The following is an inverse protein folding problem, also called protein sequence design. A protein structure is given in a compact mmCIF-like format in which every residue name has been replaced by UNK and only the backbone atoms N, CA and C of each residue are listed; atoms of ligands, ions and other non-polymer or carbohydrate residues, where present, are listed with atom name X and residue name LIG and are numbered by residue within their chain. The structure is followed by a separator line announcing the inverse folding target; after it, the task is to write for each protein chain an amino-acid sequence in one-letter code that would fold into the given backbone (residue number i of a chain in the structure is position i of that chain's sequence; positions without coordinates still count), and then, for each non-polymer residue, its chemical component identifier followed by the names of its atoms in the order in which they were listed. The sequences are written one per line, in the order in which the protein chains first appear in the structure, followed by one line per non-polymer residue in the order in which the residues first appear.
data_IF_899550675497
#
_entry.id   IF_899550675497
#
_cell.length_a   1.000
_cell.length_b   1.000
_cell.length_c   1.000
_cell.angle_alpha   90.00
_cell.angle_beta   90.00
_cell.angle_gamma   90.00
#
_symmetry.space_group_name_H-M   'P 1'
#
loop_
_entity.id
_entity.type
_entity.pdbx_description
1 polymer ?
#
# COMPACT_ATOMS: atom_id res chain seq x y z
N UNK A 1 6.97 9.90 27.27
CA UNK A 1 7.82 9.30 28.36
C UNK A 1 6.76 10.03 29.69
N UNK A 2 6.83 9.21 30.49
CA UNK A 2 5.73 9.41 32.06
C UNK A 2 6.73 9.91 33.22
N UNK A 3 6.65 11.01 33.26
CA UNK A 3 7.78 11.04 34.74
C UNK A 3 6.99 11.38 36.17
N UNK A 4 7.42 10.41 37.04
CA UNK A 4 7.28 10.74 38.57
C UNK A 4 7.79 11.69 39.07
N UNK A 5 7.34 12.24 40.12
CA UNK A 5 8.03 13.91 40.81
C UNK A 5 7.42 12.80 42.67
N UNK A 6 9.02 12.81 43.72
CA UNK A 6 9.04 12.38 44.34
C UNK A 6 8.63 11.14 45.09
N UNK A 7 9.17 10.43 43.97
CA UNK A 7 9.27 8.97 43.49
C UNK A 7 10.18 7.75 44.30
N UNK A 8 11.00 8.55 45.78
CA UNK A 8 11.69 7.95 46.30
C UNK A 8 11.25 6.54 47.13
N UNK A 9 11.85 5.13 46.87
CA UNK A 9 11.70 4.07 47.25
C UNK A 9 10.02 3.92 46.38
N UNK A 10 9.78 4.03 45.52
CA UNK A 10 8.94 3.54 44.29
C UNK A 10 9.61 3.00 43.11
N UNK A 11 8.59 1.86 42.76
CA UNK A 11 9.04 1.48 41.52
C UNK A 11 7.81 1.44 40.52
N UNK A 12 8.04 1.32 39.31
CA UNK A 12 7.12 1.36 38.42
C UNK A 12 6.64 -0.17 37.74
N UNK A 13 5.41 -0.85 37.61
CA UNK A 13 4.78 -1.33 36.63
C UNK A 13 4.27 -1.22 35.63
N UNK A 14 4.01 -1.71 34.70
CA UNK A 14 3.99 -1.73 33.51
C UNK A 14 2.99 -2.60 32.42
N UNK A 15 1.80 -2.40 32.25
CA UNK A 15 1.05 -3.59 31.10
C UNK A 15 0.21 -2.97 30.47
N UNK A 16 -0.22 -4.01 28.97
CA UNK A 16 -1.05 -3.48 28.05
C UNK A 16 -2.27 -4.56 27.94
N UNK A 17 -3.40 -4.03 27.90
CA UNK A 17 -4.52 -4.98 27.68
C UNK A 17 -4.11 -6.02 25.80
N UNK A 18 -3.39 -5.36 25.86
CA UNK A 18 -2.76 -6.13 24.36
C UNK A 18 -1.09 -6.57 24.51
N UNK A 19 -0.84 -7.27 24.95
CA UNK A 19 0.51 -7.86 25.68
C UNK A 19 1.12 -8.76 24.16
N UNK A 20 0.11 -9.34 23.57
CA UNK A 20 0.38 -10.25 22.62
C UNK A 20 1.01 -9.29 21.40
N UNK A 21 0.44 -7.98 21.14
CA UNK A 21 0.97 -6.80 20.12
C UNK A 21 1.69 -5.45 20.70
N UNK A 22 1.46 -5.61 21.73
CA UNK A 22 2.60 -4.48 22.90
C UNK A 22 3.07 -5.08 24.09
N UNK A 23 4.53 -5.54 23.78
CA UNK A 23 5.49 -5.85 24.64
C UNK A 23 5.77 -4.13 25.37
N UNK A 24 6.08 -4.81 26.64
CA UNK A 24 6.04 -3.50 28.02
C UNK A 24 7.40 -4.12 28.64
N UNK A 25 8.74 -2.75 28.79
CA UNK A 25 9.43 -3.53 29.78
C UNK A 25 9.78 -1.77 30.52
N UNK A 26 10.62 -2.48 31.80
CA UNK A 26 10.66 -1.20 32.81
C UNK A 26 12.01 -1.39 33.34
N UNK A 27 12.75 -0.13 33.05
CA UNK A 27 13.90 0.37 33.43
C UNK A 27 14.09 1.44 34.39
N UNK A 28 14.17 1.17 35.63
CA UNK A 28 13.89 2.31 36.57
C UNK A 28 12.73 3.30 36.67
N UNK A 29 12.49 4.32 36.26
CA UNK A 29 11.35 5.28 36.09
C UNK A 29 11.16 5.21 34.37
N UNK A 30 11.83 4.22 33.74
CA UNK A 30 11.18 4.76 32.12
C UNK A 30 10.55 3.27 31.73
N UNK A 31 9.46 3.15 31.12
CA UNK A 31 8.62 2.42 30.40
C UNK A 31 8.80 2.30 29.07
N UNK A 32 8.93 1.45 28.30
CA UNK A 32 9.64 1.01 26.87
C UNK A 32 8.43 0.26 26.84
N UNK A 33 7.50 0.82 25.41
CA UNK A 33 6.30 -0.18 24.75
C UNK A 33 6.85 -0.78 23.57
N UNK A 34 7.02 -1.91 22.88
CA UNK A 34 7.53 -2.00 21.77
C UNK A 34 6.27 -3.22 21.02
N UNK A 35 6.27 -2.61 20.07
CA UNK A 35 5.05 -3.14 18.90
C UNK A 35 5.51 -4.16 18.24
N UNK A 36 4.81 -5.45 18.37
CA UNK A 36 5.15 -6.43 17.32
C UNK A 36 4.42 -5.56 15.88
N UNK A 37 4.87 -6.18 14.62
CA UNK A 37 4.65 -5.47 13.06
C UNK A 37 3.20 -6.02 13.45
N UNK A 38 2.25 -4.92 12.81
CA UNK A 38 0.51 -4.70 12.47
C UNK A 38 0.66 -4.93 10.72
N UNK A 39 0.58 -6.50 10.68
CA UNK A 39 0.56 -6.96 9.43
C UNK A 39 -1.24 -6.99 9.05
N UNK A 40 -2.25 -6.21 9.51
CA UNK A 40 -3.33 -5.88 8.99
C UNK A 40 -3.54 -4.09 8.50
N UNK A 41 -4.39 -4.22 7.90
CA UNK A 41 -4.67 -2.61 7.37
C UNK A 41 -5.00 -1.72 8.21
N UNK A 42 -5.90 -2.76 9.41
CA UNK A 42 -6.29 -1.79 10.59
C UNK A 42 -5.64 -1.45 11.32
N UNK A 43 -5.72 0.03 12.45
CA UNK A 43 -4.89 0.39 13.10
C UNK A 43 -5.32 -0.42 14.82
N UNK A 44 -4.28 -0.71 15.42
CA UNK A 44 -4.34 -1.28 16.19
C UNK A 44 -4.65 -0.52 17.55
N UNK A 45 -5.49 -0.44 18.12
CA UNK A 45 -5.17 0.20 19.44
C UNK A 45 -5.33 -0.63 20.99
N UNK A 46 -4.63 0.35 21.80
CA UNK A 46 -4.44 -0.42 23.41
C UNK A 46 -4.50 -0.08 24.37
N UNK A 47 -4.49 -0.03 25.02
CA UNK A 47 -4.35 0.84 26.46
C UNK A 47 -3.02 0.37 27.32
N UNK A 48 -2.52 1.35 27.79
CA UNK A 48 -1.57 1.06 28.76
C UNK A 48 -0.95 1.57 30.10
N UNK A 49 -1.34 0.66 30.95
CA UNK A 49 -1.48 0.81 32.52
C UNK A 49 0.16 1.02 33.52
N UNK A 50 -0.09 2.41 33.92
CA UNK A 50 1.12 1.97 34.64
C UNK A 50 0.79 2.44 35.81
N UNK A 51 1.17 1.85 37.01
CA UNK A 51 1.65 2.14 38.42
C UNK A 51 2.46 2.08 38.94
N UNK A 52 2.50 3.37 40.09
CA UNK A 52 3.53 3.19 40.38
C UNK A 52 3.56 2.56 42.05
N UNK A 53 4.16 1.85 42.11
CA UNK A 53 4.13 0.80 43.51
C UNK A 53 5.44 1.64 44.84
N UNK A 54 4.81 1.43 45.94
CA UNK A 54 5.60 1.74 47.31
C UNK A 54 5.09 0.74 48.42
N UNK A 55 6.19 -0.24 48.70
CA UNK A 55 6.07 -0.94 49.38
C UNK A 55 5.22 -2.51 49.29
N UNK A 56 5.23 -2.67 47.84
CA UNK A 56 3.86 -3.87 47.22
C UNK A 56 2.85 -3.26 47.05
N UNK A 57 2.49 -2.11 46.94
CA UNK A 57 0.73 -1.53 46.79
C UNK A 57 0.81 -0.61 45.65
N UNK A 58 -0.58 -0.33 44.85
CA UNK A 58 -0.39 0.60 44.12
C UNK A 58 -0.39 1.72 44.72
N UNK A 59 0.55 2.68 44.60
CA UNK A 59 -0.13 4.53 44.80
C UNK A 59 -0.58 4.95 44.49
N UNK A 60 -0.21 5.03 42.68
CA UNK A 60 -0.90 5.94 41.67
C UNK A 60 -0.91 5.02 40.21
N UNK A 61 -1.70 5.26 39.39
CA UNK A 61 -2.44 4.57 38.52
C UNK A 61 -2.45 5.40 37.36
N UNK A 62 -1.37 5.20 36.12
CA UNK A 62 -1.78 6.02 34.91
C UNK A 62 -2.36 5.23 33.70
N UNK A 63 -3.42 5.93 33.12
CA UNK A 63 -3.65 5.29 31.81
C UNK A 63 -3.01 5.48 30.57
N UNK A 64 -2.65 5.73 29.42
CA UNK A 64 -2.11 6.36 28.36
C UNK A 64 -2.57 4.49 26.91
N UNK A 65 -4.02 5.24 26.22
CA UNK A 65 -3.97 5.23 24.97
C UNK A 65 -3.13 4.63 23.82
N UNK A 66 -2.51 4.06 23.69
CA UNK A 66 -1.51 3.86 22.38
C UNK A 66 -2.08 3.53 21.45
N UNK A 67 -1.58 3.34 20.03
CA UNK A 67 -1.48 3.13 18.77
C UNK A 67 -0.67 2.62 18.06
N UNK A 68 -0.88 1.45 16.85
CA UNK A 68 -0.26 1.42 15.80
C UNK A 68 -1.12 1.66 14.76
N UNK A 69 -0.52 2.04 13.44
CA UNK A 69 -0.86 1.85 12.62
C UNK A 69 -0.86 1.24 11.78
N UNK A 70 -2.09 0.28 10.70
CA UNK A 70 -2.63 -0.10 10.28
C UNK A 70 -1.24 -0.74 8.81
N UNK A 71 -1.11 -1.44 8.60
CA UNK A 71 0.21 -1.50 7.53
C UNK A 71 -0.53 -0.90 6.62
N UNK A 72 0.24 -0.09 6.10
CA UNK A 72 0.08 0.99 4.74
C UNK A 72 0.07 0.35 3.67
N UNK A 73 -1.00 -0.01 3.03
CA UNK A 73 -1.38 -0.90 1.86
C UNK A 73 -0.77 0.83 0.50
N UNK A 74 -0.26 0.34 -0.39
CA UNK A 74 0.13 1.39 -1.06
C UNK A 74 -0.94 1.87 -2.16
N UNK A 75 -1.54 2.50 -2.17
CA UNK A 75 -2.92 3.04 -2.48
C UNK A 75 -3.93 3.83 -1.98
N UNK A 76 -3.84 4.07 -0.82
CA UNK A 76 -4.78 4.42 0.21
C UNK A 76 -6.40 4.12 -0.42
N UNK A 77 -7.30 3.86 0.08
CA UNK A 77 -8.79 3.85 -0.17
C UNK A 77 -9.50 3.52 -1.46
N UNK A 78 -8.50 3.17 -2.27
CA UNK A 78 -8.49 2.38 -3.43
C UNK A 78 -8.48 3.54 -5.02
N UNK A 79 -8.68 2.80 -6.20
CA UNK A 79 -8.38 3.15 -6.97
C UNK A 79 -9.34 4.11 -7.96
N UNK A 80 -8.76 5.07 -7.93
CA UNK A 80 -10.01 5.82 -8.70
C UNK A 80 -10.04 6.38 -10.17
N UNK A 81 -11.09 6.42 -11.16
CA UNK A 81 -10.50 6.83 -12.41
C UNK A 81 -9.65 8.24 -12.72
N UNK A 82 -8.73 8.37 -13.66
CA UNK A 82 -7.86 9.67 -13.32
C UNK A 82 -7.76 10.42 -15.38
N UNK A 83 -8.30 11.33 -15.62
CA UNK A 83 -7.93 11.86 -16.84
C UNK A 83 -6.52 12.39 -17.10
N UNK A 84 -5.89 12.08 -16.40
CA UNK A 84 -3.99 12.54 -17.04
C UNK A 84 -3.18 11.81 -16.05
N UNK A 85 -1.94 11.04 -16.77
CA UNK A 85 -1.10 10.43 -16.26
C UNK A 85 0.23 11.47 -15.12
N UNK A 86 0.35 11.10 -14.20
CA UNK A 86 1.54 11.42 -13.55
C UNK A 86 2.35 10.14 -13.72
N UNK A 87 3.96 10.91 -14.32
CA UNK A 87 4.41 9.95 -14.18
C UNK A 87 5.53 9.35 -12.77
N UNK A 88 5.95 8.01 -12.77
CA UNK A 88 6.26 7.54 -11.40
C UNK A 88 5.44 7.00 -10.89
N UNK A 89 4.02 7.00 -10.80
CA UNK A 89 2.71 6.42 -10.29
C UNK A 89 2.66 5.16 -10.55
N UNK A 90 1.74 4.41 -9.46
CA UNK A 90 0.87 3.58 -10.03
C UNK A 90 -0.37 3.63 -10.51
N UNK A 91 -1.14 3.03 -11.58
CA UNK A 91 -1.78 2.54 -12.41
C UNK A 91 -2.79 1.43 -12.29
N UNK A 92 -4.11 0.85 -12.51
CA UNK A 92 -4.50 -0.33 -12.68
C UNK A 92 -4.86 0.07 -14.70
N UNK A 93 -4.54 -0.36 -15.60
CA UNK A 93 -5.41 -0.17 -17.36
C UNK A 93 -5.94 -1.19 -16.98
N UNK A 94 -6.79 -0.27 -17.25
CA UNK A 94 -8.58 -1.37 -16.90
C UNK A 94 -9.47 -0.83 -17.87
N UNK A 95 -10.08 -1.80 -18.80
CA UNK A 95 -11.11 -1.86 -20.07
C UNK A 95 -12.37 -2.02 -19.65
N UNK A 96 -13.27 -1.77 -20.04
CA UNK A 96 -14.61 -2.22 -19.96
C UNK A 96 -15.05 -2.73 -21.39
N UNK A 97 -15.80 -4.02 -21.18
CA UNK A 97 -16.32 -5.02 -22.30
C UNK A 97 -17.21 -5.81 -22.09
N UNK A 98 -18.05 -5.44 -22.92
CA UNK A 98 -19.35 -6.47 -22.42
C UNK A 98 -20.12 -6.19 -21.18
N UNK A 99 -20.10 -4.69 -21.13
CA UNK A 99 -20.28 -3.88 -19.55
C UNK A 99 -20.01 -4.80 -17.93
N UNK A 100 -18.66 -5.54 -18.20
CA UNK A 100 -17.90 -6.12 -17.63
C UNK A 100 -16.23 -4.99 -17.31
N UNK A 101 -15.78 -4.91 -16.03
CA UNK A 101 -14.20 -4.28 -16.02
C UNK A 101 -13.13 -5.26 -16.08
N UNK A 102 -12.32 -5.22 -16.80
CA UNK A 102 -11.29 -6.00 -17.09
C UNK A 102 -9.74 -4.99 -16.66
N UNK A 103 -9.07 -5.41 -16.02
CA UNK A 103 -7.68 -5.37 -15.66
C UNK A 103 -6.85 -5.89 -16.28
N UNK A 104 -5.35 -5.28 -16.64
CA UNK A 104 -4.50 -5.78 -17.35
C UNK A 104 -3.83 -7.00 -16.24
N UNK A 105 -3.45 -8.14 -16.93
CA UNK A 105 -3.00 -9.45 -15.15
C UNK A 105 -1.76 -8.56 -14.74
N UNK A 106 -1.73 -9.68 -13.36
CA UNK A 106 -0.63 -9.48 -12.80
C UNK A 106 0.45 -9.62 -13.18
N UNK A 107 1.81 -9.20 -12.67
CA UNK A 107 3.53 -10.03 -13.77
C UNK A 107 3.39 -11.21 -13.79
N UNK A 108 3.00 -12.21 -12.59
CA UNK A 108 3.17 -13.36 -12.91
C UNK A 108 2.31 -13.95 -13.72
N UNK A 109 1.26 -13.76 -14.52
CA UNK A 109 0.31 -14.05 -15.39
C UNK A 109 0.69 -13.55 -16.77
N UNK A 110 1.29 -12.17 -16.33
CA UNK A 110 1.69 -11.84 -18.37
C UNK A 110 3.17 -12.68 -18.74
N UNK A 111 2.58 -13.30 -20.16
CA UNK A 111 3.70 -13.78 -20.74
C UNK A 111 4.09 -13.08 -21.82
N UNK A 112 5.24 -13.38 -22.50
CA UNK A 112 5.78 -12.83 -23.48
C UNK A 112 4.81 -12.98 -25.06
N UNK A 113 3.69 -13.04 -25.13
CA UNK A 113 2.69 -12.80 -26.10
C UNK A 113 1.60 -11.94 -25.78
N UNK A 114 0.73 -12.32 -25.19
CA UNK A 114 -0.51 -12.11 -25.22
C UNK A 114 -0.84 -11.76 -23.54
N UNK A 115 -2.03 -11.18 -23.44
CA UNK A 115 -2.03 -10.60 -21.86
C UNK A 115 -4.12 -11.19 -21.87
N UNK A 116 -3.98 -11.93 -21.37
CA UNK A 116 -5.59 -12.34 -20.76
C UNK A 116 -6.37 -11.05 -19.95
N UNK A 117 -6.99 -10.58 -19.96
CA UNK A 117 -7.52 -9.46 -18.91
C UNK A 117 -8.25 -10.08 -17.85
N UNK A 118 -8.44 -9.97 -16.91
CA UNK A 118 -8.54 -10.49 -15.19
C UNK A 118 -10.05 -9.35 -15.08
N UNK A 119 -11.23 -10.13 -15.34
CA UNK A 119 -12.26 -9.57 -14.23
C UNK A 119 -12.14 -8.82 -13.21
N UNK A 120 -12.70 -7.70 -12.97
CA UNK A 120 -12.05 -6.62 -11.44
C UNK A 120 -13.61 -5.99 -11.13
N UNK A 121 -13.96 -6.11 -10.28
CA UNK A 121 -15.13 -5.15 -9.56
C UNK A 121 -15.26 -3.59 -9.17
N UNK A 122 -15.85 -2.97 -10.14
CA UNK A 122 -15.59 -1.34 -10.13
C UNK A 122 -17.11 -1.24 -8.68
N UNK A 123 -16.69 -0.33 -8.11
CA UNK A 123 -18.16 -0.62 -6.76
C UNK A 123 -18.11 1.22 -6.53
N UNK A 124 -18.94 2.11 -6.90
CA UNK A 124 -19.13 3.55 -6.17
C UNK A 124 -18.11 4.72 -7.33
N UNK A 125 -17.74 3.71 -8.50
CA UNK A 125 -16.39 4.31 -9.17
C UNK A 125 -15.09 4.07 -9.06
N UNK A 126 -14.93 2.77 -7.85
CA UNK A 126 -13.84 2.67 -7.55
C UNK A 126 -13.08 1.26 -7.27
N UNK A 127 -12.02 1.11 -7.66
CA UNK A 127 -11.53 -0.64 -7.27
C UNK A 127 -11.00 -0.13 -6.10
N UNK A 128 -11.31 -1.30 -4.93
CA UNK A 128 -10.52 -1.00 -3.82
C UNK A 128 -9.26 -1.71 -4.02
N UNK A 129 -8.26 -0.63 -3.35
CA UNK A 129 -6.87 -1.24 -2.76
C UNK A 129 -6.66 -2.31 -2.12
N UNK A 130 -6.57 -3.25 -2.41
CA UNK A 130 -5.72 -4.53 -1.47
C UNK A 130 -4.84 -5.25 -2.17
N UNK A 131 -4.16 -6.46 -1.41
CA UNK A 131 -2.98 -6.94 -1.93
C UNK A 131 -2.88 -7.44 -3.12
N UNK A 132 -4.90 -7.71 -3.59
CA UNK A 132 -4.60 -8.70 -4.79
C UNK A 132 -5.35 -7.70 -6.35
N UNK A 133 -5.77 -6.44 -5.82
CA UNK A 133 -5.57 -5.65 -7.24
C UNK A 133 -4.41 -4.99 -7.08
N UNK A 134 -4.03 -4.96 -5.84
CA UNK A 134 -2.15 -3.59 -5.99
C UNK A 134 -1.51 -4.87 -6.84
N UNK A 135 -1.75 -5.95 -6.86
CA UNK A 135 -1.42 -6.70 -7.87
C UNK A 135 -1.36 -6.72 -9.50
N UNK A 136 -2.39 -5.91 -9.94
CA UNK A 136 -2.05 -5.68 -11.15
C UNK A 136 -1.35 -4.42 -11.71
N UNK A 137 -0.90 -3.83 -10.14
CA UNK A 137 -0.43 -2.37 -10.74
C UNK A 137 0.03 -2.25 -11.72
N UNK A 138 0.47 -1.51 -12.85
CA UNK A 138 1.72 -0.91 -13.61
C UNK A 138 2.27 -0.14 -13.33
N UNK A 139 3.36 0.98 -13.22
CA UNK A 139 4.17 1.99 -12.88
C UNK A 139 4.51 2.42 -14.39
N UNK A 140 4.11 3.58 -15.15
CA UNK A 140 3.73 4.56 -15.32
C UNK A 140 5.34 5.52 -15.42
N UNK A 141 6.28 5.34 -16.06
CA UNK A 141 7.32 6.06 -16.19
C UNK A 141 7.40 7.25 -17.32
N UNK A 142 8.30 8.29 -17.20
CA UNK A 142 8.04 9.64 -18.44
C UNK A 142 9.59 8.86 -18.85
N UNK A 143 9.44 9.10 -20.39
CA UNK A 143 11.09 9.17 -20.99
C UNK A 143 10.78 10.10 -22.26
N UNK A 144 11.60 10.97 -22.11
CA UNK A 144 11.46 12.20 -22.74
C UNK A 144 9.76 12.73 -22.80
N UNK A 145 9.45 12.53 -24.31
CA UNK A 145 8.09 13.43 -24.14
C UNK A 145 6.93 11.71 -24.54
N UNK A 146 7.35 10.29 -24.18
CA UNK A 146 6.43 9.49 -23.97
C UNK A 146 6.23 8.70 -22.87
N UNK A 147 5.96 7.62 -22.34
CA UNK A 147 6.23 6.61 -21.57
C UNK A 147 6.99 5.71 -21.49
N UNK A 148 7.19 4.86 -20.57
CA UNK A 148 7.16 3.32 -20.04
C UNK A 148 6.87 3.11 -19.37
N UNK A 149 6.24 1.49 -19.25
CA UNK A 149 5.29 0.85 -18.66
C UNK A 149 5.79 0.08 -17.89
N UNK A 150 6.11 -0.47 -16.92
CA UNK A 150 6.49 -1.51 -15.69
C UNK A 150 5.08 -2.50 -15.10
N UNK A 151 5.53 -3.65 -15.17
CA UNK A 151 5.15 -4.16 -14.05
C UNK A 151 4.98 -4.51 -12.70
N UNK A 152 4.35 -5.15 -11.97
CA UNK A 152 4.93 -5.08 -10.34
C UNK A 152 5.91 -5.45 -10.59
N UNK A 153 6.58 -6.56 -11.02
CA UNK A 153 7.53 -7.31 -11.16
C UNK A 153 9.15 -6.51 -11.44
N UNK A 154 8.69 -5.01 -12.25
CA UNK A 154 9.82 -4.21 -12.64
C UNK A 154 10.12 -4.37 -13.99
N UNK A 155 9.68 -5.44 -15.02
CA UNK A 155 9.87 -5.45 -16.13
C UNK A 155 9.09 -4.54 -16.99
N UNK A 156 9.56 -4.52 -18.01
CA UNK A 156 8.97 -3.53 -19.07
C UNK A 156 8.02 -4.21 -19.89
N UNK A 157 7.06 -3.29 -20.29
CA UNK A 157 5.89 -4.08 -21.27
C UNK A 157 6.15 -3.23 -22.33
N UNK A 158 6.37 -4.06 -23.23
CA UNK A 158 6.87 -3.58 -24.87
C UNK A 158 5.88 -4.01 -26.43
N UNK A 159 5.12 -2.98 -26.93
CA UNK A 159 4.49 -3.99 -28.04
C UNK A 159 5.83 -4.81 -28.80
N UNK A 160 5.55 -6.41 -29.16
CA UNK A 160 6.17 -6.67 -30.22
C UNK A 160 6.11 -6.84 -31.62
N UNK A 161 4.94 -7.21 -32.11
CA UNK A 161 4.52 -7.20 -33.21
C UNK A 161 2.60 -7.60 -33.39
N UNK A 162 1.99 -6.78 -34.22
CA UNK A 162 0.80 -7.31 -34.12
C UNK A 162 -0.14 -6.56 -33.14
N UNK A 163 -0.67 -8.37 -32.67
CA UNK A 163 -1.51 -7.56 -31.21
C UNK A 163 -0.67 -8.64 -30.20
N UNK A 164 0.97 -8.40 -30.26
CA UNK A 164 1.91 -9.50 -29.28
C UNK A 164 2.49 -8.02 -28.03
N UNK A 165 2.77 -8.80 -26.98
CA UNK A 165 3.57 -8.00 -25.92
C UNK A 165 4.66 -8.91 -25.79
N UNK A 166 6.15 -8.41 -25.48
CA UNK A 166 7.06 -8.68 -24.90
C UNK A 166 7.47 -8.19 -23.16
N UNK A 167 7.94 -8.96 -22.31
CA UNK A 167 8.73 -8.15 -21.27
C UNK A 167 9.75 -7.93 -21.11
N UNK A 168 10.29 -7.34 -21.04
CA UNK A 168 11.90 -6.88 -21.00
C UNK A 168 12.19 -6.29 -19.49
N UNK A 169 14.27 -6.37 -19.43
CA UNK A 169 14.52 -6.10 -18.68
C UNK A 169 15.01 -4.74 -18.83
N UNK A 170 15.40 -4.21 -19.83
CA UNK A 170 15.52 -3.02 -20.43
C UNK A 170 14.75 -2.40 -21.13
N UNK A 171 14.16 -1.07 -21.23
CA UNK A 171 13.23 -0.45 -22.46
C UNK A 171 13.38 0.04 -23.32
N UNK A 172 13.57 -0.48 -24.36
CA UNK A 172 13.49 -0.34 -25.78
C UNK A 172 12.43 0.07 -26.95
N UNK A 173 11.26 0.39 -26.06
CA UNK A 173 10.03 0.89 -26.60
C UNK A 173 9.42 2.03 -26.28
N UNK A 174 8.99 2.64 -26.27
CA UNK A 174 8.23 3.98 -25.72
C UNK A 174 5.86 3.79 -25.92
N UNK A 175 6.05 4.33 -25.27
CA UNK A 175 4.04 4.52 -25.14
C UNK A 175 3.92 6.01 -25.20
N UNK A 176 3.07 6.37 -26.37
CA UNK A 176 2.11 7.54 -26.44
C UNK A 176 0.87 7.11 -26.01
N UNK A 177 0.80 8.21 -25.11
CA UNK A 177 -1.08 8.13 -23.80
C UNK A 177 -1.47 9.15 -23.97
N UNK A 178 -2.24 9.27 -24.48
CA UNK A 178 -3.55 10.44 -24.44
C UNK A 178 -4.77 9.86 -23.96
N UNK A 179 -5.35 11.01 -23.35
CA UNK A 179 -6.61 11.06 -23.12
C UNK A 179 -7.38 11.52 -23.90
N UNK A 180 -8.44 10.92 -24.45
CA UNK A 180 -9.77 11.47 -25.41
C UNK A 180 -10.80 11.80 -24.58
N UNK A 181 -10.90 12.88 -24.64
CA UNK A 181 -11.98 13.97 -23.75
C UNK A 181 -13.29 13.50 -23.95
N UNK A 182 -13.60 13.38 -25.52
CA UNK A 182 -15.19 13.13 -26.02
C UNK A 182 -15.66 11.24 -25.62
N UNK A 183 -14.60 10.67 -25.93
CA UNK A 183 -14.57 8.81 -25.64
C UNK A 183 -14.43 8.90 -23.82
N UNK A 184 -13.71 9.62 -23.26
CA UNK A 184 -13.70 9.68 -21.81
C UNK A 184 -12.79 8.29 -21.44
N UNK A 185 -11.02 8.24 -22.41
CA UNK A 185 -10.38 6.94 -21.87
C UNK A 185 -9.06 7.41 -22.64
N UNK A 186 -8.11 7.07 -22.22
CA UNK A 186 -6.81 6.47 -22.53
C UNK A 186 -6.57 6.09 -24.05
N UNK A 187 -5.65 6.79 -24.89
CA UNK A 187 -5.75 5.79 -25.95
C UNK A 187 -4.02 5.62 -25.42
N UNK A 188 -3.55 4.05 -25.62
CA UNK A 188 -2.18 3.52 -25.32
C UNK A 188 -1.30 2.45 -26.81
N UNK A 189 -0.64 4.13 -27.20
CA UNK A 189 0.19 3.73 -28.28
C UNK A 189 1.24 3.27 -28.96
N UNK A 190 2.05 2.44 -28.70
CA UNK A 190 3.49 2.14 -29.12
C UNK A 190 4.02 3.27 -30.12
N UNK A 191 5.04 3.78 -29.54
CA UNK A 191 5.71 5.10 -30.95
C UNK A 191 6.15 3.95 -31.86
N UNK A 192 5.24 3.55 -33.51
CA UNK A 192 5.96 3.62 -34.16
C UNK A 192 6.98 3.83 -35.01
N UNK A 193 8.31 3.03 -34.48
CA UNK A 193 9.57 3.37 -35.09
C UNK A 193 9.48 3.40 -36.90
#
# INVERSE_FOLDING_TARGET
TVTAANADDCTIEAATDKSEQFTTSVNGMVVTVTPKENTTEQAITATLTIKLMKAGAAVDTKTVAISQAGKSVPGGSGYTRVNAIAAGKKYLVVAEVNSKYVVMPAAAAMTSSKFTGVDITVSGGKIESNEANDAYAVTIEANGDAYVIKNSAGKYIEHNSGTNFKLADTSSKTWTITYDNDKNWFAIMDEAT
#
